data_IF_346283615459
#
_entry.id   IF_346283615459
#
_cell.length_a   1.000
_cell.length_b   1.000
_cell.length_c   1.000
_cell.angle_alpha   90.00
_cell.angle_beta   90.00
_cell.angle_gamma   90.00
#
_symmetry.space_group_name_H-M   'P 1'
#
loop_
_entity.id
_entity.type
_entity.pdbx_description
1 polymer ?
#
# COMPACT_ATOMS: atom_id res chain seq x y z
N UNK A 1 52.20 -27.76 1.75
CA UNK A 1 50.94 -27.26 0.39
C UNK A 1 49.66 -26.87 0.86
N UNK A 2 49.35 -28.11 2.06
CA UNK A 2 47.95 -28.10 2.23
C UNK A 2 47.57 -26.57 3.82
N UNK A 3 48.49 -26.39 4.11
CA UNK A 3 48.80 -24.56 4.98
C UNK A 3 48.02 -23.46 4.30
N UNK A 4 48.22 -23.37 2.81
CA UNK A 4 48.37 -22.38 2.13
C UNK A 4 46.65 -22.35 1.78
N UNK A 5 46.25 -23.28 1.23
CA UNK A 5 44.74 -23.68 0.69
C UNK A 5 43.29 -23.28 1.99
N UNK A 6 44.15 -23.10 3.38
CA UNK A 6 42.97 -23.18 4.49
C UNK A 6 42.99 -21.57 4.54
N UNK A 7 43.93 -20.54 4.27
CA UNK A 7 43.78 -19.38 4.42
C UNK A 7 43.20 -18.94 3.67
N UNK A 8 42.80 -18.97 2.21
CA UNK A 8 42.05 -18.83 1.11
C UNK A 8 40.29 -19.12 1.43
N UNK A 9 40.08 -19.72 2.22
CA UNK A 9 38.57 -19.92 2.70
C UNK A 9 37.78 -19.36 3.56
N UNK A 10 38.65 -18.41 4.50
CA UNK A 10 38.51 -17.47 5.53
C UNK A 10 38.05 -16.94 5.08
N UNK A 11 38.44 -16.36 3.63
CA UNK A 11 38.08 -14.68 3.13
C UNK A 11 36.82 -14.79 2.13
N UNK A 12 35.87 -15.77 2.45
CA UNK A 12 34.73 -15.64 1.82
C UNK A 12 33.67 -15.11 2.47
N UNK A 13 33.47 -13.86 2.74
CA UNK A 13 32.48 -12.79 3.40
C UNK A 13 31.30 -13.57 2.97
N UNK A 14 30.42 -13.69 2.95
CA UNK A 14 29.12 -13.65 2.57
C UNK A 14 28.99 -12.13 2.37
N UNK A 15 28.47 -12.31 1.21
CA UNK A 15 28.00 -11.02 0.37
C UNK A 15 26.17 -11.01 1.00
N UNK A 16 26.35 -10.51 2.13
CA UNK A 16 24.77 -10.37 2.82
C UNK A 16 23.75 -9.34 1.16
N UNK A 17 23.19 -9.97 0.57
CA UNK A 17 22.49 -9.48 -0.48
C UNK A 17 21.43 -8.68 0.46
N UNK A 18 21.80 -7.32 0.32
CA UNK A 18 20.86 -6.38 1.18
C UNK A 18 19.20 -6.57 0.27
N UNK A 19 18.35 -7.09 1.26
CA UNK A 19 17.24 -6.97 0.80
C UNK A 19 16.94 -5.90 0.19
N UNK A 20 16.36 -5.48 -1.05
CA UNK A 20 15.88 -4.13 -1.88
C UNK A 20 14.36 -4.11 -0.67
N UNK A 21 14.37 -2.99 -0.24
CA UNK A 21 13.12 -2.35 0.68
C UNK A 21 11.76 -2.45 -0.38
N UNK A 22 10.26 -2.54 0.10
CA UNK A 22 9.38 -2.26 -0.83
C UNK A 22 8.24 -1.54 0.59
N UNK A 23 7.46 -0.79 0.29
CA UNK A 23 6.37 -0.05 0.53
C UNK A 23 6.75 1.11 1.31
N UNK A 24 6.26 1.55 2.55
CA UNK A 24 6.34 2.75 3.50
C UNK A 24 7.39 2.65 3.82
N UNK A 25 8.65 3.38 3.94
CA UNK A 25 10.14 3.35 4.52
C UNK A 25 9.48 4.46 5.74
N UNK A 26 9.19 5.34 5.78
CA UNK A 26 9.11 6.78 6.97
C UNK A 26 7.67 6.86 6.43
N UNK A 27 7.27 7.89 7.70
CA UNK A 27 6.16 8.59 8.00
C UNK A 27 6.05 9.48 8.76
N UNK A 28 5.96 10.85 8.70
CA UNK A 28 6.19 12.01 9.21
C UNK A 28 4.68 12.72 9.41
N UNK A 29 3.73 12.53 9.65
CA UNK A 29 2.60 12.96 9.61
C UNK A 29 1.31 12.10 11.02
N UNK A 30 0.90 13.11 11.81
CA UNK A 30 -0.03 12.22 12.44
C UNK A 30 -1.54 12.17 12.09
N UNK A 31 -1.68 12.70 10.55
CA UNK A 31 -2.93 12.53 9.59
C UNK A 31 -3.16 10.74 9.48
N UNK A 32 -4.32 10.33 9.32
CA UNK A 32 -4.55 9.27 9.00
C UNK A 32 -4.45 8.87 7.91
N UNK A 33 -3.45 7.36 7.49
CA UNK A 33 -3.38 7.63 6.14
C UNK A 33 -4.36 6.48 5.29
N UNK A 34 -5.02 7.15 4.61
CA UNK A 34 -6.40 6.23 4.05
C UNK A 34 -6.96 6.10 2.79
N UNK A 35 -6.27 6.93 1.99
CA UNK A 35 -6.22 7.12 0.52
C UNK A 35 -5.18 7.03 -0.36
N UNK A 36 -5.82 5.74 -1.30
CA UNK A 36 -4.62 4.88 -1.99
C UNK A 36 -3.54 6.10 -3.01
N UNK A 37 -2.62 5.67 -3.27
CA UNK A 37 -1.80 5.69 -4.22
C UNK A 37 -1.16 4.45 -4.65
N UNK A 38 -1.41 3.96 -5.77
CA UNK A 38 -0.85 3.06 -6.73
C UNK A 38 0.15 3.68 -7.56
N UNK A 39 1.26 3.02 -7.92
CA UNK A 39 2.27 3.16 -9.13
C UNK A 39 2.59 2.23 -9.51
N UNK A 40 2.44 1.75 -10.78
CA UNK A 40 2.52 1.17 -11.79
C UNK A 40 4.07 1.41 -12.45
N UNK A 41 5.40 0.68 -12.34
CA UNK A 41 6.38 1.07 -12.33
C UNK A 41 7.06 -0.15 -13.79
N UNK A 42 7.91 -0.20 -14.43
CA UNK A 42 8.62 -0.97 -15.21
C UNK A 42 9.52 -1.89 -14.53
N UNK A 43 9.89 -3.43 -14.91
CA UNK A 43 10.93 -4.11 -14.32
C UNK A 43 12.00 -3.33 -14.68
N UNK A 44 13.20 -3.63 -14.00
CA UNK A 44 14.42 -3.33 -14.13
C UNK A 44 15.05 -2.41 -13.40
N UNK A 45 14.52 -1.20 -12.73
CA UNK A 45 14.61 0.00 -12.01
C UNK A 45 13.68 -0.41 -11.08
N UNK A 46 14.17 0.59 -9.74
CA UNK A 46 13.59 0.93 -8.51
C UNK A 46 13.58 2.21 -8.31
N UNK A 47 12.03 2.66 -7.45
CA UNK A 47 11.94 3.71 -6.92
C UNK A 47 11.81 4.27 -6.07
N UNK A 48 12.50 5.53 -5.76
CA UNK A 48 12.16 5.41 -4.07
C UNK A 48 11.05 6.68 -4.07
N UNK A 49 9.58 7.07 -3.89
CA UNK A 49 8.95 8.00 -3.74
C UNK A 49 8.92 8.77 -2.65
N UNK A 50 8.86 10.12 -2.74
CA UNK A 50 9.13 11.35 -1.76
C UNK A 50 7.35 12.01 -2.20
N UNK A 51 6.07 12.41 -1.14
CA UNK A 51 5.61 13.47 -0.65
C UNK A 51 6.28 14.34 0.01
N UNK A 52 6.07 15.39 -0.85
CA UNK A 52 5.98 16.87 0.09
C UNK A 52 4.91 17.76 -0.09
N UNK A 53 4.37 17.68 1.27
CA UNK A 53 3.11 18.83 1.14
C UNK A 53 2.88 19.77 0.85
N UNK A 54 2.74 20.21 0.01
CA UNK A 54 2.51 21.25 -0.71
C UNK A 54 2.28 23.01 0.18
N UNK A 55 1.49 23.13 1.38
CA UNK A 55 1.69 23.86 2.10
C UNK A 55 2.64 24.69 2.85
N UNK A 56 2.99 23.06 3.48
CA UNK A 56 4.72 23.70 4.11
C UNK A 56 5.60 23.72 3.98
N UNK A 57 5.58 22.66 2.18
CA UNK A 57 6.96 22.64 1.86
C UNK A 57 7.66 21.31 2.35
N UNK A 58 7.39 20.93 3.52
CA UNK A 58 7.63 19.23 4.22
C UNK A 58 7.36 18.02 3.60
N UNK A 59 8.94 16.79 3.77
CA UNK A 59 8.23 15.52 3.39
C UNK A 59 7.44 15.03 4.47
N UNK A 60 6.81 14.26 4.16
CA UNK A 60 5.28 14.15 4.97
C UNK A 60 5.84 12.22 4.90
N UNK A 61 5.60 11.62 3.56
CA UNK A 61 5.70 10.26 3.64
C UNK A 61 7.40 9.81 2.31
N UNK A 62 8.08 8.94 2.97
CA UNK A 62 8.85 7.88 2.03
C UNK A 62 8.71 6.68 1.60
N UNK A 63 8.32 6.57 0.82
CA UNK A 63 8.31 4.91 0.21
C UNK A 63 9.18 4.24 -0.50
N UNK A 64 8.99 3.18 -0.85
CA UNK A 64 10.03 2.50 -2.09
C UNK A 64 9.24 1.23 -3.08
N UNK A 65 9.32 1.60 -4.05
CA UNK A 65 8.71 0.34 -5.03
C UNK A 65 9.71 -0.46 -5.71
N UNK A 66 9.80 -1.50 -5.77
CA UNK A 66 10.50 -2.38 -6.34
C UNK A 66 9.69 -2.48 -8.00
N UNK A 67 10.95 -2.28 -8.93
CA UNK A 67 10.27 -2.40 -10.62
C UNK A 67 9.72 -3.41 -10.49
N UNK A 68 8.28 -3.48 -11.75
CA UNK A 68 7.87 -4.33 -11.85
C UNK A 68 6.87 -4.69 -11.10
N UNK A 69 6.50 -4.71 -9.33
CA UNK A 69 6.28 -5.14 -8.52
C UNK A 69 5.06 -4.29 -8.44
N UNK A 70 4.04 -4.62 -7.51
CA UNK A 70 2.52 -4.43 -6.89
C UNK A 70 3.84 -3.56 -5.89
N UNK A 71 2.83 -1.91 -6.22
CA UNK A 71 2.96 -1.08 -5.40
C UNK A 71 1.85 -0.26 -4.90
N UNK A 72 1.44 0.02 -3.56
CA UNK A 72 0.27 0.78 -3.16
C UNK A 72 0.65 1.09 -1.95
N UNK A 73 0.50 2.91 -1.74
CA UNK A 73 0.81 3.22 -0.25
C UNK A 73 -0.45 3.82 -0.18
N UNK A 74 -0.86 4.04 1.00
CA UNK A 74 -1.91 4.59 1.59
C UNK A 74 -1.46 6.17 2.19
N UNK A 75 -2.04 7.43 1.79
CA UNK A 75 -1.45 8.63 1.82
C UNK A 75 -2.56 9.17 2.74
N UNK A 76 -2.47 10.18 3.27
CA UNK A 76 -3.24 11.38 4.28
C UNK A 76 -3.90 12.12 3.54
N UNK A 77 -5.26 12.84 3.82
CA UNK A 77 -5.92 13.59 2.91
C UNK A 77 -4.77 14.64 2.55
N UNK A 78 -4.48 15.71 1.95
CA UNK A 78 -4.02 16.68 1.17
C UNK A 78 -3.79 16.97 0.04
N UNK A 79 -2.48 18.06 -0.07
CA UNK A 79 -2.31 18.45 -1.62
C UNK A 79 -0.56 18.10 -1.74
N UNK A 80 -0.10 17.49 -2.16
CA UNK A 80 1.23 16.27 -2.59
C UNK A 80 2.06 16.41 -3.72
N UNK A 81 3.31 17.40 -3.43
CA UNK A 81 4.20 17.22 -4.37
C UNK A 81 4.59 15.93 -4.68
N UNK A 82 5.00 15.16 -5.73
CA UNK A 82 5.20 13.89 -5.73
C UNK A 82 6.59 13.70 -6.60
N UNK A 83 7.60 13.59 -5.63
CA UNK A 83 9.56 13.66 -6.12
C UNK A 83 9.63 11.91 -6.01
N UNK A 84 10.03 11.56 -7.16
CA UNK A 84 10.48 10.76 -7.50
C UNK A 84 12.20 10.46 -8.01
N UNK A 85 12.95 9.55 -7.25
CA UNK A 85 14.11 8.89 -7.56
C UNK A 85 14.19 7.70 -8.17
N UNK A 86 14.95 7.09 -9.19
CA UNK A 86 14.89 6.23 -9.97
C UNK A 86 16.22 5.45 -10.18
N UNK A 87 16.31 4.26 -10.12
CA UNK A 87 18.11 3.77 -10.39
C UNK A 87 17.62 2.03 -10.41
N UNK A 88 18.85 1.82 -10.46
CA UNK A 88 19.54 0.08 -10.24
C UNK A 88 18.86 -0.15 -8.80
N UNK A 89 18.10 -0.79 -8.59
CA UNK A 89 18.12 -1.73 -7.24
C UNK A 89 18.88 -2.34 -6.44
N UNK A 90 20.25 -2.43 -7.04
CA UNK A 90 21.34 -3.01 -6.21
C UNK A 90 22.10 -1.78 -5.72
N UNK A 91 22.26 -0.97 -6.27
CA UNK A 91 22.79 0.42 -6.36
C UNK A 91 22.21 1.63 -5.06
N UNK A 92 21.19 0.94 -4.41
CA UNK A 92 20.34 1.68 -3.36
C UNK A 92 21.07 1.71 -2.27
N UNK A 93 21.08 2.96 -1.39
CA UNK A 93 22.30 3.54 -0.30
C UNK A 93 21.38 3.82 0.46
N UNK A 94 19.95 3.41 0.62
CA UNK A 94 18.95 4.69 1.85
C UNK A 94 18.77 5.89 1.59
N UNK A 95 18.40 6.88 1.83
CA UNK A 95 17.20 8.04 1.85
C UNK A 95 18.39 8.47 1.39
N UNK A 96 19.52 8.97 2.10
CA UNK A 96 20.68 9.86 1.78
C UNK A 96 21.27 9.88 0.40
N UNK A 97 22.14 8.64 -0.11
CA UNK A 97 22.46 8.24 -0.70
C UNK A 97 21.58 8.08 -2.17
N UNK A 98 20.45 7.46 -2.40
CA UNK A 98 19.57 6.95 -2.94
C UNK A 98 20.34 5.72 -3.76
N UNK A 99 20.16 5.89 -5.30
CA UNK A 99 20.90 5.28 -6.35
C UNK A 99 22.25 5.78 -6.84
N UNK A 100 22.95 6.77 -5.92
CA UNK A 100 24.38 7.18 -5.93
C UNK A 100 24.30 7.62 -7.05
N UNK A 101 25.06 8.19 -8.14
CA UNK A 101 25.75 8.62 -9.40
C UNK A 101 24.69 8.37 -9.86
N UNK A 102 24.38 7.96 -10.54
CA UNK A 102 23.44 7.31 -11.39
C UNK A 102 21.93 7.37 -11.19
N UNK A 103 21.33 8.34 -9.41
CA UNK A 103 19.86 8.57 -9.83
C UNK A 103 19.29 9.41 -10.55
N UNK A 104 18.14 9.16 -10.80
CA UNK A 104 17.38 10.10 -11.76
C UNK A 104 16.37 10.58 -11.06
N UNK A 105 15.94 12.08 -11.45
CA UNK A 105 14.99 12.45 -10.47
C UNK A 105 14.12 13.07 -11.30
N UNK A 106 12.93 13.46 -11.05
CA UNK A 106 11.76 13.72 -11.46
C UNK A 106 10.80 14.69 -10.68
N UNK A 107 10.01 15.23 -10.95
CA UNK A 107 8.80 15.44 -10.32
C UNK A 107 7.94 15.90 -10.86
N UNK A 108 6.62 15.06 -10.21
CA UNK A 108 5.24 15.12 -11.02
C UNK A 108 4.65 16.35 -10.88
N UNK A 109 4.10 16.91 -11.89
CA UNK A 109 3.22 18.24 -12.16
C UNK A 109 2.24 18.13 -13.01
N UNK A 110 1.26 18.50 -12.54
CA UNK A 110 0.60 19.29 -11.20
C UNK A 110 0.52 18.22 -9.98
N UNK A 111 0.78 18.82 -8.45
CA UNK A 111 0.40 18.36 -7.66
C UNK A 111 -0.45 17.47 -6.96
N UNK A 112 -0.82 16.31 -6.84
CA UNK A 112 -1.75 15.25 -6.48
C UNK A 112 -2.66 15.61 -5.53
N UNK A 113 -3.90 15.46 -5.47
CA UNK A 113 -4.70 16.19 -4.43
C UNK A 113 -5.40 14.96 -3.92
N UNK A 114 -5.49 14.31 -2.83
CA UNK A 114 -6.12 13.67 -1.84
C UNK A 114 -6.92 13.53 -1.15
N UNK A 115 -8.33 13.28 -0.97
CA UNK A 115 -9.70 13.56 -0.06
C UNK A 115 -10.77 12.02 -0.22
N UNK A 116 -11.06 12.69 0.66
CA UNK A 116 -12.72 12.11 0.75
C UNK A 116 -13.76 12.93 -0.17
N UNK A 117 -14.15 12.30 -1.52
CA UNK A 117 -15.22 12.76 -2.18
C UNK A 117 -16.68 12.31 -1.78
N UNK A 118 -18.03 13.71 -1.39
CA UNK A 118 -18.68 13.04 -1.27
C UNK A 118 -19.37 11.51 0.05
N UNK A 119 -20.10 10.55 0.14
CA UNK A 119 -20.52 9.61 0.88
C UNK A 119 -18.94 8.70 0.80
N UNK A 120 -18.65 8.25 1.49
CA UNK A 120 -17.75 7.09 1.65
C UNK A 120 -17.30 7.12 -0.01
N UNK A 121 -16.43 7.82 -0.66
CA UNK A 121 -15.63 7.59 -1.57
C UNK A 121 -14.55 8.38 -1.03
N UNK A 122 -13.64 7.32 -0.84
CA UNK A 122 -11.71 7.83 -1.07
C UNK A 122 -11.29 8.57 -2.77
N UNK A 123 -10.76 9.26 -2.46
CA UNK A 123 -10.16 9.55 -4.19
C UNK A 123 -8.85 9.48 -3.47
N UNK A 124 -7.60 8.88 -4.82
CA UNK A 124 -6.45 8.77 -4.82
C UNK A 124 -6.08 8.53 -6.10
N UNK A 125 -5.12 8.29 -6.56
CA UNK A 125 -4.39 8.43 -7.85
C UNK A 125 -3.44 6.57 -8.55
N UNK A 126 -3.53 6.52 -9.53
CA UNK A 126 -3.25 5.78 -10.44
C UNK A 126 -2.02 6.33 -11.06
N UNK A 127 -0.91 6.17 -11.28
CA UNK A 127 0.84 6.36 -11.85
C UNK A 127 0.68 5.38 -12.45
N UNK A 128 1.50 5.79 -14.04
CA UNK A 128 1.83 4.56 -14.94
C UNK A 128 3.39 5.23 -14.98
N UNK A 129 4.57 4.82 -14.35
CA UNK A 129 5.73 5.14 -15.08
C UNK A 129 6.14 4.15 -15.80
N UNK A 130 5.66 2.70 -16.64
CA UNK A 130 6.11 1.67 -17.64
C UNK A 130 6.70 2.61 -18.82
N UNK A 131 6.09 3.64 -18.96
CA UNK A 131 6.63 4.16 -20.38
C UNK A 131 8.26 5.24 -20.02
N UNK A 132 8.95 5.33 -20.18
CA UNK A 132 9.76 5.98 -20.17
C UNK A 132 9.51 7.70 -20.39
N UNK A 133 9.63 8.73 -19.82
CA UNK A 133 9.53 9.71 -20.27
C UNK A 133 8.10 10.55 -20.33
N UNK A 134 7.16 9.67 -19.69
CA UNK A 134 5.93 10.14 -19.64
C UNK A 134 4.68 9.14 -18.52
N UNK A 135 4.33 10.13 -18.00
CA UNK A 135 3.94 9.93 -16.23
C UNK A 135 2.18 9.82 -16.83
N UNK A 136 1.76 8.73 -17.07
CA UNK A 136 0.04 8.57 -17.15
C UNK A 136 -0.47 8.85 -15.63
N UNK A 137 -1.53 9.78 -15.82
CA UNK A 137 -1.79 9.47 -14.60
C UNK A 137 -3.76 9.58 -14.51
N UNK A 138 -4.09 8.96 -13.71
CA UNK A 138 -5.82 8.57 -13.88
C UNK A 138 -6.33 8.68 -12.08
N UNK A 139 -7.46 8.66 -11.67
CA UNK A 139 -8.27 9.08 -10.59
C UNK A 139 -8.21 7.14 -10.14
N UNK A 140 -8.20 6.96 -8.89
CA UNK A 140 -8.34 5.72 -8.07
C UNK A 140 -9.27 5.73 -7.03
N UNK A 141 -10.41 5.51 -7.07
CA UNK A 141 -11.54 5.75 -6.11
C UNK A 141 -11.39 4.34 -5.30
N UNK A 142 -11.86 4.66 -3.91
CA UNK A 142 -12.08 3.08 -3.20
C UNK A 142 -13.37 3.95 -2.25
N UNK A 143 -14.68 2.75 -3.30
CA UNK A 143 -15.93 3.20 -2.72
C UNK A 143 -16.14 2.55 -1.23
N UNK A 144 -17.08 2.91 -0.30
CA UNK A 144 -17.33 1.65 0.70
C UNK A 144 -18.80 2.12 0.55
N UNK A 145 -19.47 0.58 0.88
CA UNK A 145 -20.75 0.30 1.03
C UNK A 145 -20.82 -0.66 2.60
N UNK A 146 -22.19 -0.05 3.12
CA UNK A 146 -22.85 -1.37 3.83
C UNK A 146 -23.12 -2.02 3.02
N UNK A 147 -23.23 -3.39 3.30
CA UNK A 147 -23.69 -4.59 2.50
C UNK A 147 -24.10 -5.66 3.53
N UNK A 148 -25.43 -5.55 3.81
CA UNK A 148 -26.15 -7.01 4.61
C UNK A 148 -25.18 -8.23 4.91
N UNK A 149 -24.58 -8.58 5.46
CA UNK A 149 -23.36 -9.81 6.29
C UNK A 149 -24.87 -10.84 6.46
N UNK A 150 -24.78 -11.80 5.17
CA UNK A 150 -25.32 -13.02 4.83
C UNK A 150 -25.42 -14.39 6.33
N UNK A 151 -24.59 -14.04 6.97
CA UNK A 151 -24.69 -15.21 8.15
C UNK A 151 -24.89 -14.57 9.01
N UNK A 152 -26.07 -13.21 8.90
CA UNK A 152 -25.94 -12.38 10.46
C UNK A 152 -27.93 -12.60 9.81
N UNK A 153 -27.96 -13.01 8.82
CA UNK A 153 -29.88 -14.03 8.68
C UNK A 153 -29.92 -15.07 8.89
N UNK A 154 -28.87 -16.19 8.22
CA UNK A 154 -29.40 -17.47 8.10
C UNK A 154 -29.95 -17.93 9.70
N UNK A 155 -30.80 -17.99 9.47
CA UNK A 155 -30.99 -19.06 10.83
C UNK A 155 -31.01 -20.60 10.74
N UNK A 156 -29.73 -21.06 11.07
CA UNK A 156 -28.93 -22.42 10.99
C UNK A 156 -30.67 -22.84 12.32
N UNK A 157 -31.63 -23.38 11.85
CA UNK A 157 -31.78 -24.05 12.57
C UNK A 157 -30.93 -24.77 13.79
N UNK A 158 -31.08 -24.68 15.10
CA UNK A 158 -30.27 -24.83 16.23
C UNK A 158 -30.57 -26.89 16.33
N UNK A 159 -29.33 -26.82 16.16
CA UNK A 159 -29.64 -28.62 16.56
C UNK A 159 -30.40 -28.79 17.70
N UNK A 160 -31.30 -30.07 17.49
CA UNK A 160 -32.16 -30.12 18.80
C UNK A 160 -30.83 -30.77 20.18
N UNK A 161 -30.14 -29.86 20.91
CA UNK A 161 -29.64 -29.91 21.92
C UNK A 161 -29.70 -31.54 22.70
N UNK A 162 -29.26 -32.75 23.00
CA UNK A 162 -29.69 -33.37 23.90
C UNK A 162 -29.91 -33.09 24.87
N UNK A 163 -31.04 -33.12 25.61
CA UNK A 163 -31.90 -32.41 27.03
C UNK A 163 -32.26 -31.54 27.23
N UNK A 164 -33.09 -30.64 26.16
CA UNK A 164 -33.30 -29.77 25.79
C UNK A 164 -34.74 -29.61 25.56
N UNK A 165 -35.77 -29.13 26.58
CA UNK A 165 -36.94 -29.29 25.63
C UNK A 165 -37.41 -28.66 24.70
N UNK A 166 -38.23 -29.25 23.54
CA UNK A 166 -38.80 -28.69 22.76
C UNK A 166 -39.14 -27.29 23.44
N UNK A 167 -38.47 -26.13 22.48
CA UNK A 167 -39.17 -24.80 22.99
C UNK A 167 -40.84 -24.80 22.27
N UNK A 168 -41.38 -24.00 22.84
CA UNK A 168 -43.04 -23.89 23.48
C UNK A 168 -43.15 -22.73 21.60
N UNK A 169 -44.22 -23.27 20.83
CA UNK A 169 -44.22 -22.77 19.77
C UNK A 169 -44.90 -21.39 19.69
N UNK A 170 -45.39 -21.04 21.14
CA UNK A 170 -45.45 -19.83 21.28
C UNK A 170 -44.21 -18.29 21.79
N UNK A 171 -43.11 -19.32 21.98
CA UNK A 171 -42.19 -18.58 21.77
C UNK A 171 -41.52 -17.84 21.03
N UNK A 172 -41.82 -16.72 20.24
CA UNK A 172 -41.56 -15.90 19.20
C UNK A 172 -39.80 -16.02 19.05
N UNK A 173 -39.79 -16.72 18.44
CA UNK A 173 -38.20 -17.18 18.02
C UNK A 173 -37.21 -15.46 17.42
N UNK A 174 -36.44 -15.26 18.21
CA UNK A 174 -35.96 -13.75 17.94
C UNK A 174 -35.35 -13.65 16.65
N UNK A 175 -35.42 -12.78 15.92
CA UNK A 175 -36.05 -12.42 14.48
C UNK A 175 -34.06 -12.37 14.28
N UNK A 176 -33.38 -13.15 13.67
CA UNK A 176 -32.01 -12.49 13.64
C UNK A 176 -31.60 -11.08 13.57
N UNK A 177 -30.74 -10.26 14.05
CA UNK A 177 -30.60 -8.73 13.99
C UNK A 177 -29.64 -9.03 12.68
N UNK A 178 -30.05 -8.11 11.34
CA UNK A 178 -29.22 -7.72 10.59
C UNK A 178 -27.95 -7.28 10.80
N UNK A 179 -27.20 -8.14 10.71
CA UNK A 179 -25.64 -6.76 10.67
C UNK A 179 -25.53 -6.62 9.32
N UNK A 180 -24.58 -5.68 9.19
CA UNK A 180 -24.29 -4.93 8.02
C UNK A 180 -22.63 -4.94 8.38
N UNK A 181 -21.50 -4.98 7.27
CA UNK A 181 -20.45 -5.13 7.39
C UNK A 181 -19.89 -4.45 6.22
N UNK A 182 -18.80 -3.65 6.50
CA UNK A 182 -18.29 -2.33 5.25
C UNK A 182 -17.72 -3.27 4.04
N UNK A 183 -18.44 -2.84 3.08
CA UNK A 183 -17.42 -3.70 1.56
C UNK A 183 -16.49 -2.35 0.84
N UNK A 184 -15.76 -2.67 1.01
CA UNK A 184 -14.98 -1.52 -0.34
C UNK A 184 -14.67 -1.74 -1.62
N UNK A 185 -15.10 -1.05 -2.55
CA UNK A 185 -14.48 -1.48 -3.96
C UNK A 185 -13.21 -0.30 -4.80
N UNK A 186 -12.70 -0.64 -5.69
CA UNK A 186 -12.85 0.20 -6.37
C UNK A 186 -13.54 0.51 -7.47
N UNK A 187 -13.44 2.06 -7.47
CA UNK A 187 -14.79 2.85 -8.51
C UNK A 187 -13.56 3.91 -8.85
N UNK A 188 -14.06 3.98 -9.84
CA UNK A 188 -13.43 5.51 -10.88
C UNK A 188 -14.64 7.00 -10.40
#
# INVERSE_FOLDING_TARGET
>A
MIRLLCLCLLLASPALAQSRPQGLLWSDTALPRTLPLQIKTAEGRDYYVVLRDVASGRDVIGAYAQGGAFFRLLVPPGRFELQIASGQGADWQGRAGLFGAQTQRFVLDPPLEFGVTGYARKGGHLLDLRKLGTIAQSSLGICQRLALDPESVSVTPDAPMPGVKARDPMDIAGFPVPRYRQVSRICD
#
